data_IF_644891041947
#
_entry.id   IF_644891041947
#
_cell.length_a   1.000
_cell.length_b   1.000
_cell.length_c   1.000
_cell.angle_alpha   90.00
_cell.angle_beta   90.00
_cell.angle_gamma   90.00
#
_symmetry.space_group_name_H-M   'P 1'
#
loop_
_entity.id
_entity.type
_entity.pdbx_description
1 polymer ?
#
# COMPACT_ATOMS: atom_id res chain seq x y z
N UNK A 1 28.97 -0.40 38.18
CA UNK A 1 28.48 0.34 37.63
C UNK A 1 27.47 -1.04 36.61
N UNK A 2 26.03 -0.71 37.18
CA UNK A 2 25.19 -1.72 36.97
C UNK A 2 24.97 -0.93 35.43
N UNK A 3 25.46 -1.89 34.25
CA UNK A 3 24.42 -1.38 32.94
C UNK A 3 23.04 -1.55 32.84
N UNK A 4 21.92 -0.80 32.79
CA UNK A 4 20.65 -0.83 33.12
C UNK A 4 20.61 -2.02 31.82
N UNK A 5 20.49 -3.28 32.21
CA UNK A 5 20.31 -4.16 31.36
C UNK A 5 19.04 -4.38 30.69
N UNK A 6 18.39 -3.84 29.31
CA UNK A 6 17.22 -3.62 28.49
C UNK A 6 16.77 -4.81 27.53
N UNK A 7 15.93 -5.00 27.44
CA UNK A 7 15.55 -5.59 26.27
C UNK A 7 14.76 -4.28 25.18
N UNK A 8 15.33 -5.21 23.85
CA UNK A 8 14.55 -4.18 22.69
C UNK A 8 13.82 -4.65 21.40
N UNK A 9 13.14 -3.75 21.02
CA UNK A 9 12.74 -4.07 19.20
C UNK A 9 13.25 -3.47 18.67
N UNK A 10 13.98 -4.02 17.35
CA UNK A 10 14.53 -4.08 16.09
C UNK A 10 13.65 -4.06 14.97
N UNK A 11 13.03 -2.64 14.67
CA UNK A 11 11.70 -3.22 13.36
C UNK A 11 12.67 -2.91 11.94
N UNK A 12 12.71 -3.88 10.93
CA UNK A 12 13.14 -4.29 10.09
C UNK A 12 12.19 -3.85 8.64
N UNK A 13 12.72 -3.12 7.49
CA UNK A 13 11.78 -3.38 5.91
C UNK A 13 12.93 -3.83 5.15
N UNK A 14 13.04 -4.72 4.99
CA UNK A 14 13.66 -5.21 4.16
C UNK A 14 12.97 -6.69 3.05
N UNK A 15 11.43 -6.19 3.57
CA UNK A 15 10.53 -7.28 2.03
C UNK A 15 10.42 -6.19 1.05
N UNK A 16 11.23 -5.61 0.56
CA UNK A 16 11.21 -4.71 -0.41
C UNK A 16 11.61 -5.91 -1.85
N UNK A 17 12.15 -5.17 -3.09
CA UNK A 17 12.47 -5.84 -4.26
C UNK A 17 14.04 -5.43 -4.55
N UNK A 18 14.69 -4.55 -3.07
CA UNK A 18 15.93 -3.82 -2.96
C UNK A 18 16.57 -5.23 -2.26
N UNK A 19 15.99 -6.00 -1.15
CA UNK A 19 16.18 -6.90 -0.59
C UNK A 19 17.03 -6.49 0.61
N UNK A 20 17.03 -5.00 1.12
CA UNK A 20 18.03 -4.21 1.94
C UNK A 20 16.91 -3.62 2.84
N UNK A 21 17.47 -3.32 4.36
CA UNK A 21 16.42 -2.69 4.91
C UNK A 21 16.71 -1.05 4.90
N UNK A 22 15.06 -0.60 4.40
CA UNK A 22 14.92 0.85 4.15
C UNK A 22 13.99 1.43 5.21
N UNK A 23 13.67 0.80 6.54
CA UNK A 23 13.01 1.27 7.53
C UNK A 23 13.57 2.63 8.00
N UNK A 24 14.95 2.63 8.47
CA UNK A 24 15.61 4.03 8.64
C UNK A 24 15.22 5.19 7.81
N UNK A 25 15.11 4.82 6.58
CA UNK A 25 15.21 5.80 5.41
C UNK A 25 13.94 6.34 5.21
N UNK A 26 12.97 5.56 5.00
CA UNK A 26 11.27 5.83 4.84
C UNK A 26 10.49 5.56 6.08
N UNK A 27 10.71 4.94 7.02
CA UNK A 27 9.55 5.21 8.57
C UNK A 27 9.82 6.34 9.05
N UNK A 28 8.82 6.75 9.38
CA UNK A 28 9.07 8.44 10.94
C UNK A 28 8.38 8.11 11.64
N UNK A 29 7.48 7.20 11.86
CA UNK A 29 7.18 7.03 12.98
C UNK A 29 6.85 5.41 13.43
N UNK A 30 6.63 5.23 14.53
CA UNK A 30 6.16 3.99 14.94
C UNK A 30 5.11 3.51 16.08
N UNK A 31 4.40 2.75 16.18
CA UNK A 31 3.49 2.40 16.92
C UNK A 31 3.40 0.69 17.26
N UNK A 32 3.81 0.63 18.06
CA UNK A 32 4.28 -0.92 19.01
C UNK A 32 2.62 -1.28 19.76
N UNK A 33 1.37 -1.92 19.59
CA UNK A 33 0.76 -2.50 20.29
C UNK A 33 1.00 -3.82 20.76
N UNK A 34 1.57 -3.57 22.06
CA UNK A 34 1.02 -5.04 23.11
C UNK A 34 0.58 -5.85 23.47
N UNK A 35 0.28 -6.98 23.31
CA UNK A 35 -0.71 -7.77 23.80
C UNK A 35 0.01 -8.99 24.46
N UNK A 36 -0.95 -9.18 25.64
CA UNK A 36 -0.36 -10.62 26.52
C UNK A 36 -0.04 -11.51 25.78
N UNK A 37 0.32 -13.05 26.52
CA UNK A 37 0.05 -14.58 25.63
C UNK A 37 -1.00 -15.26 25.09
N UNK A 38 -2.18 -14.32 25.81
CA UNK A 38 -3.61 -14.82 25.33
C UNK A 38 -4.20 -13.91 24.89
N UNK A 39 -3.56 -12.65 23.62
CA UNK A 39 -4.31 -11.87 23.21
C UNK A 39 -4.44 -10.65 23.76
N UNK A 40 -4.32 -10.46 24.88
CA UNK A 40 -5.34 -9.30 25.41
C UNK A 40 -4.27 -7.89 25.44
N UNK A 41 -4.90 -6.89 25.14
CA UNK A 41 -3.92 -5.58 25.41
C UNK A 41 -3.26 -5.03 26.28
N UNK A 42 -1.89 -4.65 26.49
CA UNK A 42 -1.36 -4.48 27.36
C UNK A 42 -0.99 -3.21 27.41
N UNK A 43 -0.47 -2.30 26.34
CA UNK A 43 -0.21 -1.36 26.12
C UNK A 43 0.18 -0.72 24.87
N UNK A 44 0.33 0.55 24.39
CA UNK A 44 1.01 1.20 23.14
C UNK A 44 2.36 1.99 23.41
N UNK A 45 3.44 1.08 22.54
CA UNK A 45 4.53 2.10 22.41
C UNK A 45 4.75 2.51 21.34
N UNK A 46 4.87 4.02 21.52
CA UNK A 46 4.97 5.43 20.22
C UNK A 46 6.25 5.68 20.29
N UNK A 47 6.74 5.66 19.34
CA UNK A 47 7.89 6.59 18.72
C UNK A 47 7.72 7.72 17.24
N UNK A 48 7.89 8.76 17.80
CA UNK A 48 7.50 9.50 16.35
C UNK A 48 9.08 10.87 16.69
N UNK A 49 9.95 10.58 16.15
CA UNK A 49 11.04 11.43 16.02
C UNK A 49 11.84 12.26 14.73
N UNK A 50 11.14 11.58 13.54
CA UNK A 50 11.37 12.24 12.54
C UNK A 50 12.08 11.09 11.85
N UNK A 51 13.39 11.24 10.84
CA UNK A 51 13.78 9.77 10.54
C UNK A 51 14.44 9.09 11.64
N UNK A 52 14.04 8.11 11.70
CA UNK A 52 14.84 6.82 12.44
C UNK A 52 16.61 6.73 12.29
N UNK A 53 16.98 6.84 13.20
CA UNK A 53 18.60 6.31 13.14
C UNK A 53 18.30 5.03 12.40
N UNK A 54 19.70 4.47 11.48
CA UNK A 54 19.99 3.21 11.31
C UNK A 54 19.96 2.05 12.13
N UNK A 55 20.56 2.60 13.36
CA UNK A 55 20.77 1.37 14.65
C UNK A 55 19.49 1.75 15.83
N UNK A 56 18.19 2.24 15.29
CA UNK A 56 17.68 2.66 16.19
C UNK A 56 16.56 1.56 16.69
N UNK A 57 16.54 1.67 17.94
CA UNK A 57 15.96 0.26 18.86
C UNK A 57 15.06 1.20 20.09
N UNK A 58 13.88 0.62 19.99
CA UNK A 58 12.85 1.04 20.66
C UNK A 58 12.90 -0.18 21.96
N UNK A 59 13.28 0.66 23.15
CA UNK A 59 13.33 0.05 24.65
C UNK A 59 12.21 -0.42 24.82
N UNK A 60 11.91 -2.07 25.87
CA UNK A 60 10.82 -1.95 26.07
C UNK A 60 11.18 -2.05 27.60
N UNK A 61 9.61 -1.44 28.46
CA UNK A 61 9.72 -1.10 29.80
C UNK A 61 9.75 -1.93 30.78
N UNK A 62 10.26 -2.50 31.74
CA UNK A 62 11.35 -2.89 32.40
C UNK A 62 10.11 -4.01 33.06
N UNK A 63 9.00 -3.86 33.58
CA UNK A 63 7.66 -4.64 33.88
C UNK A 63 7.64 -5.82 33.24
N UNK A 64 7.80 -5.59 31.61
CA UNK A 64 7.76 -6.99 31.00
C UNK A 64 8.53 -8.05 30.95
N UNK A 65 9.02 -7.75 31.91
CA UNK A 65 10.81 -8.94 32.01
C UNK A 65 9.80 -10.67 32.00
N UNK A 66 10.05 -11.33 31.59
CA UNK A 66 9.61 -12.82 32.14
C UNK A 66 8.58 -13.23 32.02
N UNK A 67 7.99 -12.36 30.88
CA UNK A 67 6.64 -13.07 30.42
C UNK A 67 6.45 -12.84 28.65
N UNK A 68 5.26 -13.38 28.23
CA UNK A 68 5.44 -13.56 26.89
C UNK A 68 4.28 -12.88 26.17
N UNK A 69 4.78 -12.65 24.99
CA UNK A 69 3.59 -11.05 24.75
C UNK A 69 3.97 -11.54 23.01
N UNK A 70 2.28 -10.73 22.55
CA UNK A 70 2.28 -10.89 21.08
C UNK A 70 2.49 -8.97 20.79
N UNK A 71 2.86 -8.75 19.82
CA UNK A 71 3.86 -7.45 19.39
C UNK A 71 3.13 -7.28 18.00
N UNK A 72 2.02 -6.25 17.74
CA UNK A 72 1.94 -5.85 16.05
C UNK A 72 2.14 -4.32 16.24
N UNK A 73 2.83 -4.27 15.43
CA UNK A 73 3.61 -2.99 14.53
C UNK A 73 2.81 -2.43 13.34
N UNK A 74 2.68 -1.01 14.00
CA UNK A 74 2.38 -0.36 12.71
C UNK A 74 2.92 0.77 12.53
N UNK A 75 3.49 1.33 11.15
CA UNK A 75 4.40 2.23 10.72
C UNK A 75 3.70 3.14 10.02
N UNK A 76 3.27 4.79 10.44
CA UNK A 76 3.07 5.65 9.72
C UNK A 76 1.86 5.82 9.81
N UNK A 77 0.97 5.89 11.09
CA UNK A 77 -0.22 5.88 11.05
C UNK A 77 -0.34 7.39 11.82
N UNK A 78 -0.35 8.07 10.63
CA UNK A 78 -1.00 10.03 10.85
C UNK A 78 -2.24 9.97 10.65
N UNK A 79 -3.29 10.72 11.18
CA UNK A 79 -4.22 11.12 11.46
C UNK A 79 -5.07 11.55 10.07
N UNK A 80 -4.48 12.43 9.22
CA UNK A 80 -4.49 12.68 8.07
C UNK A 80 -4.79 11.94 7.14
N UNK A 81 -4.28 9.94 7.12
CA UNK A 81 -4.79 9.19 5.93
C UNK A 81 -4.99 7.65 6.80
N UNK A 82 -5.01 7.95 7.95
CA UNK A 82 -5.98 6.35 9.13
C UNK A 82 -6.16 6.78 10.10
N UNK A 83 -7.60 5.89 9.84
CA UNK A 83 -8.22 5.89 11.69
C UNK A 83 -7.65 4.62 12.08
N UNK A 84 -7.35 4.68 13.58
CA UNK A 84 -7.30 3.32 14.58
C UNK A 84 -8.12 3.36 15.45
N UNK A 85 -8.53 2.09 15.95
CA UNK A 85 -9.32 1.87 17.39
C UNK A 85 -8.67 2.48 18.38
N UNK A 86 -9.12 2.80 19.39
CA UNK A 86 -8.81 3.36 20.78
C UNK A 86 -8.11 2.00 21.49
N UNK A 87 -7.66 1.02 21.32
CA UNK A 87 -7.95 0.05 22.55
C UNK A 87 -7.50 0.04 24.15
N UNK A 88 -8.04 -0.83 25.01
CA UNK A 88 -8.17 -0.59 26.46
C UNK A 88 -8.03 -1.58 26.72
N UNK A 89 -6.63 -1.29 27.97
CA UNK A 89 -5.74 -2.29 28.41
C UNK A 89 -6.56 -3.44 29.27
N UNK A 90 -6.21 -4.75 29.16
CA UNK A 90 -7.12 -5.75 30.13
C UNK A 90 -8.28 -6.28 29.16
N UNK A 91 -9.00 -5.13 28.64
CA UNK A 91 -10.32 -5.15 28.27
C UNK A 91 -10.14 -5.83 26.47
N UNK A 92 -9.56 -4.84 25.75
CA UNK A 92 -9.55 -4.92 24.40
C UNK A 92 -8.45 -6.13 23.93
N UNK A 93 -8.75 -6.87 22.70
CA UNK A 93 -7.99 -8.10 22.54
C UNK A 93 -7.56 -7.99 20.87
N UNK A 94 -6.56 -8.77 20.48
CA UNK A 94 -6.40 -8.38 19.53
C UNK A 94 -7.25 -8.71 18.62
N UNK A 95 -8.24 -9.05 17.86
CA UNK A 95 -9.51 -8.93 17.22
C UNK A 95 -9.82 -7.34 17.23
N UNK A 96 -9.90 -6.73 18.38
CA UNK A 96 -10.37 -5.16 18.50
C UNK A 96 -9.22 -4.45 17.43
N UNK A 97 -7.98 -4.81 17.18
CA UNK A 97 -7.60 -4.14 16.46
C UNK A 97 -7.36 -4.13 15.04
N UNK A 98 -8.28 -2.48 14.81
CA UNK A 98 -8.37 -2.25 13.17
C UNK A 98 -7.67 -0.98 12.76
N UNK A 99 -7.09 -1.28 11.83
CA UNK A 99 -6.59 -0.04 11.12
C UNK A 99 -7.14 -0.13 9.38
N UNK A 100 -7.98 1.85 9.40
CA UNK A 100 -8.82 1.80 8.14
C UNK A 100 -8.30 3.34 7.39
N UNK A 101 -7.95 3.21 6.15
CA UNK A 101 -8.29 4.44 5.55
C UNK A 101 -9.52 5.39 6.06
N UNK A 102 -9.28 6.48 6.48
CA UNK A 102 -10.05 7.81 6.57
C UNK A 102 -10.66 8.45 5.94
N UNK A 103 -11.42 9.36 6.09
CA UNK A 103 -11.95 10.80 5.31
C UNK A 103 -12.69 10.26 4.00
N UNK A 104 -12.95 9.38 3.82
CA UNK A 104 -13.21 9.11 2.38
C UNK A 104 -14.42 9.75 1.92
N UNK A 105 -14.74 10.43 0.85
CA UNK A 105 -15.70 10.98 0.00
C UNK A 105 -16.30 9.94 -0.35
N UNK A 106 -17.44 10.58 0.02
CA UNK A 106 -19.15 9.72 -0.73
C UNK A 106 -19.00 9.82 -2.16
N UNK A 107 -18.72 8.34 -2.80
CA UNK A 107 -19.52 8.48 -4.36
C UNK A 107 -20.51 7.11 -4.15
N UNK A 108 -21.36 6.59 -4.99
CA UNK A 108 -22.17 6.05 -5.34
C UNK A 108 -21.18 4.51 -5.27
N UNK A 109 -21.69 3.79 -4.39
CA UNK A 109 -21.45 2.21 -3.97
C UNK A 109 -19.97 2.21 -3.39
N UNK A 110 -19.33 3.08 -2.91
CA UNK A 110 -17.99 3.43 -2.08
C UNK A 110 -17.18 4.44 -1.67
N UNK A 111 -16.08 4.77 -1.25
CA UNK A 111 -15.43 5.97 -0.54
C UNK A 111 -14.38 5.96 -0.88
N UNK A 112 -13.89 7.03 -1.44
CA UNK A 112 -13.01 7.63 -2.60
C UNK A 112 -11.84 8.78 -1.74
N UNK A 113 -10.61 8.07 -1.70
CA UNK A 113 -9.61 8.92 -1.74
C UNK A 113 -8.86 9.43 -2.49
N UNK A 114 -9.13 10.79 -2.63
CA UNK A 114 -8.28 11.83 -3.83
C UNK A 114 -7.15 12.63 -3.35
N UNK A 115 -6.43 11.83 -2.10
CA UNK A 115 -5.19 12.33 -1.62
C UNK A 115 -4.11 11.54 -1.69
N UNK A 116 -3.08 12.10 -1.67
CA UNK A 116 -1.60 11.24 -1.58
C UNK A 116 -1.58 10.73 -0.15
N UNK A 117 -1.67 9.28 0.20
CA UNK A 117 -1.57 8.58 1.54
C UNK A 117 -0.16 8.63 2.27
N UNK A 118 0.45 8.87 3.81
CA UNK A 118 1.00 8.39 4.54
C UNK A 118 1.65 6.96 4.03
N UNK A 119 3.41 6.86 4.14
CA UNK A 119 3.26 5.36 3.78
C UNK A 119 3.12 4.76 4.71
N UNK A 120 2.64 3.27 4.96
CA UNK A 120 1.67 2.46 5.87
C UNK A 120 2.72 0.91 5.83
N UNK A 121 3.40 0.24 7.39
CA UNK A 121 3.81 -0.87 7.47
C UNK A 121 3.15 -1.20 8.44
N UNK A 122 2.91 -2.49 8.04
CA UNK A 122 2.45 -3.25 9.01
C UNK A 122 3.77 -4.39 9.60
N UNK A 123 3.83 -5.14 11.01
CA UNK A 123 4.59 -5.98 11.15
C UNK A 123 3.93 -6.86 12.50
N UNK A 124 4.29 -8.09 12.50
CA UNK A 124 4.18 -8.96 13.62
C UNK A 124 5.00 -9.97 14.17
N UNK A 125 5.06 -9.95 15.88
CA UNK A 125 6.06 -10.92 16.30
C UNK A 125 5.21 -11.43 17.23
N UNK A 126 4.90 -13.07 17.36
CA UNK A 126 4.88 -13.54 18.06
C UNK A 126 5.65 -14.37 19.46
N UNK A 127 4.77 -15.12 20.42
CA UNK A 127 6.21 -15.27 21.41
C UNK A 127 7.13 -14.85 22.00
N UNK A 128 7.34 -13.10 21.94
CA UNK A 128 8.46 -12.37 22.17
C UNK A 128 8.37 -12.36 24.06
N UNK A 129 9.46 -12.73 24.57
CA UNK A 129 9.44 -12.85 25.70
C UNK A 129 10.90 -12.15 26.35
N UNK A 130 10.99 -10.76 26.30
CA UNK A 130 11.86 -9.86 27.22
C UNK A 130 12.51 -10.49 28.50
N UNK A 131 14.17 -10.69 28.02
CA UNK A 131 15.15 -11.16 29.63
C UNK A 131 15.60 -9.91 30.13
N UNK A 132 15.71 -8.57 29.72
CA UNK A 132 16.27 -7.59 30.16
C UNK A 132 17.91 -7.49 30.54
N UNK A 133 18.39 -8.85 29.26
CA UNK A 133 19.76 -8.98 29.19
C UNK A 133 20.46 -8.30 28.36
N UNK A 134 19.97 -7.42 27.41
CA UNK A 134 20.38 -6.48 26.17
C UNK A 134 19.78 -7.57 25.05
N UNK A 135 18.80 -7.94 25.07
CA UNK A 135 18.14 -9.13 24.24
C UNK A 135 17.32 -8.11 23.16
N UNK A 136 17.45 -7.91 22.09
CA UNK A 136 16.90 -7.62 20.89
C UNK A 136 16.21 -8.73 19.84
N UNK A 137 14.60 -8.23 20.06
CA UNK A 137 13.62 -8.62 19.07
C UNK A 137 13.54 -7.91 17.73
N UNK A 138 13.40 -8.88 16.92
CA UNK A 138 13.40 -8.19 15.52
C UNK A 138 11.77 -8.40 15.10
N UNK A 139 11.11 -7.25 14.85
CA UNK A 139 9.53 -7.57 13.92
C UNK A 139 10.20 -6.67 12.37
N UNK A 140 10.19 -7.90 11.52
CA UNK A 140 10.09 -7.64 10.06
C UNK A 140 8.52 -6.57 9.81
N UNK A 141 8.70 -5.93 9.05
CA UNK A 141 7.55 -4.86 8.36
C UNK A 141 7.56 -5.44 6.51
N UNK A 142 6.09 -5.45 6.46
CA UNK A 142 5.79 -5.30 5.40
C UNK A 142 4.95 -3.51 4.49
N UNK A 143 5.08 -3.03 3.75
CA UNK A 143 4.83 -2.49 3.06
C UNK A 143 3.27 -1.91 2.72
N UNK A 144 1.94 -1.57 2.78
CA UNK A 144 1.07 -1.93 2.78
C UNK A 144 0.90 -0.45 1.24
N UNK A 145 1.25 0.70 1.85
CA UNK A 145 0.98 1.23 0.17
C UNK A 145 1.47 0.67 -0.61
N UNK A 146 1.15 1.49 -1.87
CA UNK A 146 1.61 0.99 -3.49
C UNK A 146 1.31 2.86 -3.88
N UNK A 147 2.13 3.12 -4.76
CA UNK A 147 2.36 4.31 -5.60
C UNK A 147 2.24 3.91 -7.08
N UNK A 148 1.22 3.90 -7.85
CA UNK A 148 1.38 4.40 -9.60
C UNK A 148 1.76 5.67 -10.35
N UNK A 149 2.29 5.63 -10.90
CA UNK A 149 2.26 6.69 -12.00
C UNK A 149 2.37 6.55 -13.24
N UNK A 150 1.08 6.84 -14.27
CA UNK A 150 0.48 6.86 -15.28
C UNK A 150 0.82 7.57 -16.27
N UNK A 151 1.23 7.46 -17.55
CA UNK A 151 1.88 8.43 -18.23
C UNK A 151 0.93 8.08 -19.55
N UNK A 152 0.38 9.04 -20.28
CA UNK A 152 -0.37 8.54 -21.40
C UNK A 152 -0.12 9.60 -23.00
N UNK A 153 0.44 8.34 -23.82
CA UNK A 153 1.10 9.33 -24.67
C UNK A 153 0.14 8.91 -26.42
N UNK A 154 0.12 10.01 -27.06
CA UNK A 154 -0.52 9.75 -28.45
C UNK A 154 0.87 9.12 -29.12
N UNK A 155 0.69 8.16 -30.68
CA UNK A 155 1.65 7.63 -31.11
C UNK A 155 1.53 8.70 -32.13
N UNK A 156 0.32 9.32 -32.79
CA UNK A 156 0.20 10.30 -33.97
C UNK A 156 0.39 11.83 -33.40
N UNK A 157 0.49 12.88 -34.20
CA UNK A 157 0.32 14.62 -33.83
C UNK A 157 -0.53 14.63 -33.07
N UNK A 158 -1.88 13.92 -32.51
CA UNK A 158 -2.98 14.68 -31.33
C UNK A 158 -2.41 14.87 -30.57
N UNK A 159 -3.48 15.62 -29.57
CA UNK A 159 -2.54 16.25 -28.40
C UNK A 159 -3.82 15.03 -27.70
N UNK A 160 -3.01 14.95 -26.22
CA UNK A 160 -3.64 14.88 -25.08
C UNK A 160 -3.27 15.47 -24.03
N UNK A 161 -4.46 15.47 -22.89
CA UNK A 161 -4.77 16.75 -21.93
C UNK A 161 -5.12 15.60 -20.48
N UNK A 162 -4.54 15.33 -19.56
CA UNK A 162 -4.50 15.15 -18.22
C UNK A 162 -6.07 15.29 -17.77
N UNK A 163 -6.09 16.70 -17.64
CA UNK A 163 -7.82 16.71 -16.99
C UNK A 163 -8.58 16.24 -17.87
N UNK A 164 -8.62 15.72 -19.00
CA UNK A 164 -9.60 15.30 -19.41
C UNK A 164 -9.99 13.62 -19.15
N UNK A 165 -9.29 13.19 -18.56
CA UNK A 165 -9.48 11.78 -17.78
C UNK A 165 -9.63 11.75 -16.60
N UNK A 166 -10.47 10.99 -15.43
CA UNK A 166 -10.75 10.47 -14.40
C UNK A 166 -9.61 8.88 -14.71
N UNK A 167 -9.00 9.11 -13.23
CA UNK A 167 -8.00 7.70 -13.00
C UNK A 167 -8.48 6.79 -11.65
N UNK A 168 -8.46 5.78 -11.91
CA UNK A 168 -9.09 5.32 -10.70
C UNK A 168 -8.38 3.69 -10.44
N UNK A 169 -7.80 3.59 -8.94
CA UNK A 169 -7.75 2.11 -8.62
C UNK A 169 -9.11 1.73 -8.03
N UNK A 170 -9.60 0.58 -8.11
CA UNK A 170 -10.51 -0.08 -6.85
C UNK A 170 -10.19 -0.95 -6.12
N UNK A 171 -10.43 -1.00 -5.33
CA UNK A 171 -10.21 -1.89 -4.66
C UNK A 171 -10.63 -2.43 -3.43
N UNK A 172 -11.30 -3.67 -2.34
CA UNK A 172 -11.19 -3.49 -1.11
C UNK A 172 -10.45 -3.78 -0.11
N UNK A 173 -9.43 -2.89 -0.40
CA UNK A 173 -8.28 -2.95 0.91
C UNK A 173 -7.89 -1.71 1.98
N UNK A 174 -9.31 -1.02 1.87
CA UNK A 174 -9.14 0.40 3.08
C UNK A 174 -9.56 -0.17 4.17
N UNK A 175 -9.48 -1.35 5.27
CA UNK A 175 -9.71 -1.76 6.27
C UNK A 175 -8.52 -2.92 6.67
N UNK A 176 -7.97 -3.22 8.03
CA UNK A 176 -6.94 -4.21 7.85
C UNK A 176 -7.29 -4.58 9.67
N UNK A 177 -6.79 -6.00 10.04
CA UNK A 177 -7.23 -6.33 11.21
C UNK A 177 -5.50 -6.75 11.56
N UNK A 178 -5.46 -7.01 12.62
CA UNK A 178 -3.83 -7.34 13.54
C UNK A 178 -2.99 -8.37 12.61
N UNK A 179 -3.26 -9.04 11.58
CA UNK A 179 -2.81 -9.97 10.74
C UNK A 179 -2.24 -9.36 9.52
N UNK A 180 -2.82 -7.72 9.07
CA UNK A 180 -2.98 -7.37 7.77
C UNK A 180 -3.79 -7.85 6.98
N UNK A 181 -4.73 -8.52 7.39
CA UNK A 181 -5.48 -8.79 6.79
C UNK A 181 -7.07 -7.96 6.63
N UNK A 182 -7.39 -8.14 5.24
CA UNK A 182 -8.25 -7.06 4.64
C UNK A 182 -9.49 -7.70 5.46
N UNK A 183 -10.39 -6.47 5.80
CA UNK A 183 -11.52 -6.47 6.60
C UNK A 183 -12.59 -5.12 5.69
N UNK A 184 -14.08 -6.13 5.92
CA UNK A 184 -14.88 -5.63 5.00
C UNK A 184 -15.52 -6.58 4.22
N UNK A 185 -16.76 -6.02 3.62
CA UNK A 185 -17.11 -6.74 2.19
C UNK A 185 -16.93 -6.17 1.23
N UNK A 186 -15.80 -7.30 0.30
CA UNK A 186 -15.44 -7.06 -1.17
C UNK A 186 -16.11 -6.28 -2.40
N UNK A 187 -17.57 -6.36 -1.93
CA UNK A 187 -18.24 -6.20 -3.23
C UNK A 187 -19.09 -4.52 -2.83
N UNK A 188 -19.29 -4.19 -0.98
CA UNK A 188 -19.82 -3.49 -0.78
C UNK A 188 -18.86 -1.78 -0.15
N UNK A 189 -17.77 -2.88 0.00
CA UNK A 189 -16.67 -2.04 0.57
C UNK A 189 -15.39 -1.35 -0.03
N UNK A 190 -15.59 -1.50 -1.19
CA UNK A 190 -14.69 -0.94 -2.09
C UNK A 190 -13.99 0.04 -1.70
N UNK A 191 -12.86 0.69 -1.98
CA UNK A 191 -12.65 1.90 -1.77
C UNK A 191 -11.84 2.80 -3.52
N UNK A 192 -11.94 3.46 -3.77
CA UNK A 192 -11.39 4.27 -4.99
C UNK A 192 -10.33 5.02 -4.85
N UNK A 193 -9.17 4.53 -5.04
CA UNK A 193 -8.51 5.91 -5.07
C UNK A 193 -8.30 6.45 -6.60
N UNK A 194 -8.08 7.71 -6.80
CA UNK A 194 -7.92 8.53 -7.51
C UNK A 194 -6.57 9.70 -7.75
N UNK A 195 -6.06 10.22 -8.68
CA UNK A 195 -5.03 10.48 -8.76
C UNK A 195 -4.94 11.97 -7.39
N UNK A 196 -3.67 11.89 -6.90
CA UNK A 196 -3.37 13.10 -5.97
C UNK A 196 -2.75 14.40 -6.79
N UNK A 197 -2.21 13.85 -8.34
CA UNK A 197 -1.21 14.70 -8.42
C UNK A 197 -1.47 14.61 -10.20
N UNK A 198 -1.60 15.13 -10.98
CA UNK A 198 -2.07 15.53 -12.47
C UNK A 198 -0.98 16.26 -13.03
N UNK A 199 -0.39 16.20 -14.09
CA UNK A 199 0.72 17.20 -14.91
C UNK A 199 0.25 16.68 -16.54
N UNK A 200 0.07 18.07 -17.61
CA UNK A 200 0.80 17.82 -18.75
C UNK A 200 2.09 18.08 -18.84
N UNK A 201 2.98 17.11 -19.77
CA UNK A 201 4.36 17.49 -19.69
C UNK A 201 4.22 17.16 -21.21
N UNK A 202 4.98 18.22 -22.12
CA UNK A 202 5.22 18.40 -23.40
C UNK A 202 5.83 17.36 -24.02
N UNK A 203 6.90 16.71 -23.46
CA UNK A 203 7.38 15.62 -24.23
C UNK A 203 7.04 14.00 -23.89
N UNK A 204 6.08 14.22 -22.54
CA UNK A 204 5.72 12.84 -22.25
C UNK A 204 4.45 12.85 -22.55
N UNK A 205 3.80 13.70 -22.17
CA UNK A 205 1.89 13.72 -22.33
C UNK A 205 1.18 14.03 -21.34
N UNK A 206 0.41 13.25 -20.83
CA UNK A 206 -0.51 13.11 -19.86
C UNK A 206 -0.15 12.42 -18.53
N UNK A 207 0.35 12.87 -17.73
CA UNK A 207 0.60 12.43 -16.41
C UNK A 207 -0.14 12.02 -15.24
N UNK A 208 -0.84 11.12 -14.35
CA UNK A 208 -1.36 10.95 -13.18
C UNK A 208 -0.40 10.36 -12.13
N UNK A 209 -0.51 10.49 -10.74
CA UNK A 209 0.02 10.25 -9.78
C UNK A 209 -1.15 9.19 -8.86
N UNK A 210 -1.04 8.21 -8.37
CA UNK A 210 -1.91 7.88 -7.69
C UNK A 210 -1.26 6.83 -6.56
N UNK A 211 -2.44 6.26 -5.12
CA UNK A 211 -1.62 5.60 -4.36
C UNK A 211 -3.24 4.42 -4.24
N UNK A 212 -2.53 3.39 -3.97
CA UNK A 212 -3.27 2.33 -3.45
C UNK A 212 -2.77 1.34 -1.78
N UNK A 213 -3.39 0.95 -1.54
CA UNK A 213 -3.28 0.04 -0.03
C UNK A 213 -2.97 -1.17 -0.77
N UNK A 214 -2.65 -2.24 0.33
CA UNK A 214 -1.96 -3.45 0.46
C UNK A 214 -3.35 -4.14 -1.30
N UNK A 215 -2.17 -4.70 -2.40
CA UNK A 215 -3.01 -5.54 -2.89
C UNK A 215 -2.54 -6.85 -2.76
N UNK A 216 -3.90 -7.38 -2.54
CA UNK A 216 -4.36 -8.93 -2.42
C UNK A 216 -4.19 -10.03 -3.72
N UNK A 217 -3.73 -11.04 -3.83
CA UNK A 217 -4.53 -11.82 -4.92
C UNK A 217 -5.41 -12.69 -5.33
N UNK A 218 -6.01 -12.88 -3.84
CA UNK A 218 -7.65 -13.18 -4.03
C UNK A 218 -8.55 -12.07 -3.78
N UNK A 219 -8.30 -10.70 -4.01
CA UNK A 219 -9.17 -9.75 -4.26
C UNK A 219 -9.17 -8.98 -5.79
N UNK A 220 -10.67 -8.72 -5.95
CA UNK A 220 -10.39 -7.87 -7.37
C UNK A 220 -9.93 -6.28 -7.18
N UNK A 221 -8.87 -6.58 -7.48
CA UNK A 221 -8.22 -5.03 -7.98
C UNK A 221 -8.34 -4.71 -9.59
N UNK A 222 -8.62 -3.50 -9.57
CA UNK A 222 -8.90 -2.47 -10.70
C UNK A 222 -8.52 -1.41 -11.27
N UNK A 223 -7.72 -1.30 -12.27
CA UNK A 223 -7.54 -0.04 -13.15
C UNK A 223 -8.49 0.53 -13.63
N UNK A 224 -8.85 1.72 -13.85
CA UNK A 224 -9.89 2.27 -14.41
C UNK A 224 -9.48 3.63 -15.01
N UNK A 225 -9.71 3.93 -16.14
CA UNK A 225 -9.58 4.99 -17.00
C UNK A 225 -10.79 5.83 -17.89
N UNK A 226 -11.43 6.57 -17.29
CA UNK A 226 -12.63 7.07 -17.91
C UNK A 226 -12.34 8.86 -18.50
N UNK A 227 -12.89 8.68 -20.20
CA UNK A 227 -12.87 10.17 -20.87
C UNK A 227 -13.82 10.49 -19.71
N UNK A 228 -13.49 11.92 -19.46
CA UNK A 228 -14.67 12.96 -18.66
C UNK A 228 -15.98 13.32 -19.13
N UNK A 229 -15.57 14.16 -20.53
CA UNK A 229 -16.87 14.63 -21.06
C UNK A 229 -17.50 13.20 -21.71
N UNK A 230 -17.21 12.41 -22.50
CA UNK A 230 -17.79 11.69 -22.86
C UNK A 230 -18.77 10.44 -21.88
N UNK A 231 -18.37 9.92 -20.60
CA UNK A 231 -18.07 9.43 -19.63
C UNK A 231 -17.65 7.88 -20.37
N UNK A 232 -16.89 7.80 -21.57
CA UNK A 232 -16.43 6.57 -22.05
C UNK A 232 -15.60 5.66 -20.96
N UNK A 233 -15.24 4.72 -21.07
CA UNK A 233 -14.23 3.96 -20.10
C UNK A 233 -13.17 3.65 -20.90
N UNK A 234 -12.01 4.04 -21.18
CA UNK A 234 -10.93 3.76 -21.84
C UNK A 234 -10.26 2.45 -21.62
N UNK A 235 -9.93 2.40 -20.15
CA UNK A 235 -9.06 1.63 -19.48
C UNK A 235 -10.01 0.85 -18.29
N UNK A 236 -10.05 -0.58 -18.48
CA UNK A 236 -10.59 -1.10 -17.56
C UNK A 236 -9.82 -2.72 -17.15
N UNK A 237 -9.35 -2.86 -16.35
CA UNK A 237 -8.19 -4.05 -16.76
C UNK A 237 -8.27 -4.34 -15.14
N UNK A 238 -7.96 -5.70 -14.62
CA UNK A 238 -7.78 -6.55 -13.84
C UNK A 238 -6.08 -6.34 -13.17
N UNK A 239 -5.58 -5.36 -12.60
CA UNK A 239 -4.75 -5.37 -12.02
C UNK A 239 -3.26 -6.07 -11.78
N UNK A 240 -3.93 -7.00 -10.93
CA UNK A 240 -3.25 -8.20 -10.88
C UNK A 240 -2.22 -9.05 -11.53
N UNK A 241 -3.24 -9.07 -13.27
CA UNK A 241 -3.08 -10.06 -14.21
C UNK A 241 -1.65 -9.12 -14.64
N UNK A 242 -2.09 -8.38 -15.07
CA UNK A 242 -0.80 -7.21 -15.31
C UNK A 242 0.52 -6.77 -14.57
N UNK A 243 0.23 -7.02 -13.65
CA UNK A 243 1.35 -6.71 -12.07
C UNK A 243 2.41 -8.10 -12.60
N UNK A 244 1.23 -9.40 -12.24
CA UNK A 244 1.60 -10.78 -12.32
C UNK A 244 2.47 -11.06 -13.63
N UNK A 245 2.06 -10.69 -14.86
CA UNK A 245 2.81 -10.58 -16.05
C UNK A 245 4.16 -9.91 -15.70
N UNK A 246 4.83 -8.67 -15.63
CA UNK A 246 5.83 -8.41 -14.78
C UNK A 246 6.33 -8.98 -14.04
N UNK A 247 5.77 -9.75 -13.02
CA UNK A 247 6.28 -10.53 -12.21
C UNK A 247 7.06 -12.39 -12.40
N UNK A 248 6.63 -12.37 -13.44
CA UNK A 248 7.07 -13.97 -14.74
C UNK A 248 8.02 -13.26 -15.10
N UNK A 249 8.32 -12.15 -15.52
CA UNK A 249 9.52 -11.97 -16.29
C UNK A 249 10.95 -11.34 -15.04
N UNK A 250 10.84 -10.73 -14.45
CA UNK A 250 11.36 -10.69 -13.73
C UNK A 250 11.82 -11.13 -12.55
N UNK A 251 10.50 -11.69 -12.01
CA UNK A 251 10.70 -12.15 -10.34
C UNK A 251 9.80 -13.22 -10.33
N UNK A 252 10.38 -14.08 -11.35
CA UNK A 252 9.49 -15.43 -11.92
C UNK A 252 9.48 -16.48 -10.17
N UNK A 253 10.59 -16.19 -9.89
CA UNK A 253 10.95 -17.38 -8.42
C UNK A 253 10.00 -17.04 -7.56
N UNK A 254 9.61 -15.45 -7.39
CA UNK A 254 8.72 -15.30 -6.05
C UNK A 254 7.53 -15.33 -6.26
N UNK A 255 6.49 -15.93 -5.30
CA UNK A 255 4.72 -15.74 -5.52
C UNK A 255 4.72 -14.86 -5.66
N UNK A 256 3.50 -14.81 -6.41
CA UNK A 256 2.90 -13.26 -7.05
C UNK A 256 2.02 -12.34 -5.33
N UNK A 257 1.64 -13.04 -4.50
CA UNK A 257 1.51 -12.02 -3.13
C UNK A 257 2.64 -11.34 -2.77
N UNK A 258 3.74 -12.46 -2.30
CA UNK A 258 4.86 -11.93 -2.35
C UNK A 258 5.83 -10.46 -3.58
N UNK A 259 5.53 -10.39 -4.60
CA UNK A 259 5.99 -9.70 -5.80
C UNK A 259 5.15 -8.17 -4.90
N UNK A 260 3.60 -8.57 -4.62
CA UNK A 260 2.89 -7.08 -4.95
C UNK A 260 2.98 -6.65 -3.46
N UNK A 261 3.47 -7.36 -2.65
CA UNK A 261 3.43 -7.17 -1.18
C UNK A 261 4.87 -6.50 -1.03
N UNK A 262 5.63 -6.78 -2.20
CA UNK A 262 7.30 -6.68 -1.84
C UNK A 262 7.62 -5.22 -3.01
N UNK A 263 6.85 -5.27 -4.32
CA UNK A 263 6.68 -4.07 -5.08
C UNK A 263 5.89 -2.82 -4.27
N UNK A 264 6.31 -1.35 -4.46
CA UNK A 264 5.28 -0.18 -3.90
C UNK A 264 5.75 0.73 -4.71
N UNK A 265 6.16 1.07 -6.09
CA UNK A 265 6.34 1.93 -7.02
C UNK A 265 5.82 0.83 -8.21
N UNK A 266 5.14 1.22 -9.15
CA UNK A 266 4.42 0.76 -9.99
C UNK A 266 4.34 2.25 -11.66
N UNK A 267 5.40 2.24 -12.56
CA UNK A 267 4.75 3.23 -13.44
C UNK A 267 4.36 2.35 -14.40
N UNK A 268 3.61 3.07 -14.95
CA UNK A 268 2.49 2.73 -16.54
C UNK A 268 2.69 3.61 -17.37
N UNK A 269 2.76 3.14 -18.56
CA UNK A 269 2.68 4.21 -19.78
C UNK A 269 1.47 3.29 -21.34
N UNK A 270 0.72 4.44 -21.22
CA UNK A 270 -0.29 4.12 -22.10
C UNK A 270 -0.39 4.76 -23.85
N UNK A 271 0.02 4.12 -24.86
CA UNK A 271 0.35 4.48 -25.35
C UNK A 271 -1.26 4.68 -26.75
N UNK A 272 -1.67 5.45 -27.37
CA UNK A 272 -2.48 5.85 -27.99
C UNK A 272 -2.78 5.86 -29.19
N UNK A 273 -3.52 5.51 -30.16
CA UNK A 273 -3.38 5.80 -31.90
C UNK A 273 -4.44 5.96 -32.26
N UNK A 274 -4.93 7.65 -32.39
CA UNK A 274 -5.91 7.91 -33.25
C UNK A 274 -7.16 8.16 -32.54
N UNK A 275 -8.44 8.84 -32.50
CA UNK A 275 -9.67 8.14 -31.68
C UNK A 275 -10.67 8.51 -33.34
N UNK A 276 -11.60 7.54 -32.98
CA UNK A 276 -12.87 7.33 -33.70
C UNK A 276 -13.49 8.35 -33.93
N UNK A 277 -14.85 8.46 -35.01
CA UNK A 277 -15.28 9.70 -34.47
C UNK A 277 -16.53 9.62 -33.34
N UNK A 278 -16.19 8.67 -32.65
CA UNK A 278 -17.28 8.69 -30.91
C UNK A 278 -16.38 8.87 -30.27
N UNK A 279 -14.87 9.58 -30.24
CA UNK A 279 -13.96 9.84 -29.09
C UNK A 279 -13.28 8.77 -28.19
N UNK A 280 -13.57 7.52 -29.44
CA UNK A 280 -12.65 6.19 -28.51
C UNK A 280 -11.49 6.06 -29.09
N UNK A 281 -10.54 5.56 -28.13
CA UNK A 281 -9.25 5.51 -28.73
C UNK A 281 -9.30 3.92 -29.90
N UNK A 282 -8.84 4.42 -30.91
CA UNK A 282 -8.38 3.04 -32.30
C UNK A 282 -7.85 1.56 -31.09
N UNK A 283 -6.33 2.23 -31.03
CA UNK A 283 -5.78 1.33 -30.11
C UNK A 283 -5.03 1.57 -28.90
N UNK A 284 -5.02 1.10 -27.69
CA UNK A 284 -3.88 1.02 -26.59
C UNK A 284 -2.97 0.21 -26.41
N UNK A 285 -1.75 0.36 -26.58
CA UNK A 285 -0.36 -0.25 -26.16
C UNK A 285 -0.04 -0.18 -24.64
N UNK A 286 -0.35 -0.87 -23.64
CA UNK A 286 0.32 -0.67 -22.32
C UNK A 286 1.68 -1.26 -21.39
N UNK A 287 2.44 -0.17 -21.25
CA UNK A 287 3.55 -0.80 -21.04
C UNK A 287 3.49 -0.59 -19.18
N UNK A 288 4.11 -1.61 -18.45
CA UNK A 288 4.38 -0.88 -16.94
C UNK A 288 5.56 -1.50 -16.42
N UNK A 289 6.09 -0.48 -16.16
CA UNK A 289 7.87 -0.63 -15.20
C UNK A 289 8.83 -1.18 -16.87
N UNK A 290 8.67 -0.40 -17.67
CA UNK A 290 9.40 -0.49 -18.44
C UNK A 290 8.94 -1.42 -19.65
N UNK A 291 8.34 -2.20 -19.38
CA UNK A 291 8.10 -3.74 -20.49
C UNK A 291 6.38 -3.75 -21.19
N UNK A 292 6.17 -3.63 -22.66
CA UNK A 292 5.37 -3.51 -23.44
C UNK A 292 4.41 -4.99 -23.02
N UNK A 293 2.73 -4.17 -22.86
CA UNK A 293 2.06 -5.32 -22.80
C UNK A 293 0.82 -4.85 -24.01
N UNK A 294 0.37 -5.66 -24.85
CA UNK A 294 -0.32 -4.94 -26.21
C UNK A 294 -1.78 -5.66 -25.54
N UNK A 295 -2.70 -4.68 -25.48
CA UNK A 295 -4.00 -5.15 -25.48
C UNK A 295 -4.71 -5.21 -27.09
N UNK A 296 -4.64 -6.53 -27.69
CA UNK A 296 -5.68 -6.17 -28.75
C UNK A 296 -7.22 -6.44 -28.68
N UNK A 297 -7.77 -5.44 -29.08
CA UNK A 297 -9.33 -5.56 -29.49
C UNK A 297 -9.17 -6.14 -31.28
N UNK A 298 -9.86 -7.33 -30.73
CA UNK A 298 -10.39 -8.57 -32.17
C UNK A 298 -11.58 -8.02 -32.42
N UNK A 299 -11.61 -6.99 -33.23
CA UNK A 299 -13.01 -6.43 -33.96
C UNK A 299 -12.79 -7.34 -34.95
N UNK A 300 -13.51 -9.31 -35.39
CA UNK A 300 -13.63 -9.74 -36.65
C UNK A 300 -14.80 -10.60 -36.06
N UNK A 301 -15.88 -10.60 -36.20
CA UNK A 301 -16.57 -10.75 -37.47
C UNK A 301 -18.18 -9.76 -37.61
#
# INVERSE_FOLDING_TARGET
MDEDCNSYVRFVYDYNLEYIDLFHKQATKMNLYVFDEKGVFVTELKEESGAFAPDYLMTLPGAMAGRRYIFVAWSGLYGESYDKVILTPGVSTLEDLEVSVNNLKTRIGGGVVDRELHLLWHGKQTEVSPQYNNDITTVSLLKNTKKFRIIMQMLDDSSIHVDDYDFRIISPNGRYNHENGLLGDETDEKVEYTAYHTEDDPETGAIAELNTLRLMTDTENRLVITHKSSGNVILDIPLNKYLNALRLQQYADIPLQEYLDRADKHGIILFFKGMDGNGNYISVDVQINGWLIRKQEVDGV
#
